data_IF_914635902448
#
_entry.id   IF_914635902448
#
_cell.length_a   1.000
_cell.length_b   1.000
_cell.length_c   1.000
_cell.angle_alpha   90.00
_cell.angle_beta   90.00
_cell.angle_gamma   90.00
#
_symmetry.space_group_name_H-M   'P 1'
#
loop_
_entity.id
_entity.type
_entity.pdbx_description
1 polymer ?
#
# COMPACT_ATOMS: atom_id res chain seq x y z
N UNK A 1 4.12 -14.42 -7.03
CA UNK A 1 5.22 -14.54 -6.03
C UNK A 1 5.66 -13.63 -5.52
N UNK A 2 5.36 -13.22 -4.38
CA UNK A 2 6.22 -12.21 -3.80
C UNK A 2 6.38 -12.55 -2.75
N UNK A 3 8.35 -12.78 -3.04
CA UNK A 3 8.62 -13.58 -2.01
C UNK A 3 9.93 -12.31 -1.33
N UNK A 4 9.74 -11.72 0.28
CA UNK A 4 10.42 -11.05 1.14
C UNK A 4 11.68 -11.86 0.92
N UNK A 5 12.50 -11.07 1.11
CA UNK A 5 14.28 -11.02 1.50
C UNK A 5 14.56 -11.18 2.70
N UNK A 6 15.19 -12.35 3.02
CA UNK A 6 15.30 -12.64 5.01
C UNK A 6 17.09 -11.95 4.41
N UNK A 7 17.51 -10.77 4.83
CA UNK A 7 18.66 -10.10 5.76
C UNK A 7 18.98 -10.04 7.24
N UNK A 8 20.18 -11.00 7.11
CA UNK A 8 20.49 -11.33 8.58
C UNK A 8 22.10 -10.23 9.05
N UNK A 9 21.40 -9.38 10.24
CA UNK A 9 21.56 -8.57 10.83
C UNK A 9 22.04 -9.08 12.04
N UNK A 10 23.61 -9.64 11.67
CA UNK A 10 24.09 -10.07 13.36
C UNK A 10 23.79 -10.01 14.53
N UNK A 11 22.25 -10.16 14.70
CA UNK A 11 21.63 -10.45 15.96
C UNK A 11 20.77 -11.34 15.80
N UNK A 12 20.16 -12.07 16.35
CA UNK A 12 19.36 -13.59 16.13
C UNK A 12 17.71 -13.16 15.79
N UNK A 13 17.53 -11.91 14.88
CA UNK A 13 15.98 -11.46 14.82
C UNK A 13 16.13 -11.32 13.22
N UNK A 14 14.71 -12.03 12.80
CA UNK A 14 14.38 -12.07 11.53
C UNK A 14 13.52 -10.51 11.14
N UNK A 15 13.58 -9.67 9.95
CA UNK A 15 12.71 -8.39 9.82
C UNK A 15 12.30 -8.67 8.38
N UNK A 16 10.71 -8.35 8.65
CA UNK A 16 9.84 -8.24 7.62
C UNK A 16 10.27 -6.63 6.80
N UNK A 17 10.87 -6.64 5.78
CA UNK A 17 11.14 -5.11 5.43
C UNK A 17 9.96 -4.91 4.81
N UNK A 18 9.20 -4.46 5.08
CA UNK A 18 7.72 -3.94 4.73
C UNK A 18 8.12 -2.50 3.91
N UNK A 19 9.53 -1.68 4.18
CA UNK A 19 10.11 -0.51 3.28
C UNK A 19 11.32 -1.14 2.56
N UNK A 20 11.65 -0.43 1.26
CA UNK A 20 12.51 -0.85 0.22
C UNK A 20 14.06 -0.31 1.04
N UNK A 21 14.62 -0.49 0.07
CA UNK A 21 16.29 -0.40 1.13
C UNK A 21 16.48 1.08 1.12
N UNK A 22 15.91 1.89 0.02
CA UNK A 22 16.13 3.51 0.50
C UNK A 22 14.67 4.43 0.42
N UNK A 23 13.79 3.67 0.65
CA UNK A 23 12.50 4.67 1.07
C UNK A 23 11.73 3.92 2.45
N UNK A 24 11.36 5.49 2.77
CA UNK A 24 10.43 6.09 3.91
C UNK A 24 9.25 5.33 4.06
N UNK A 25 8.29 4.85 2.53
CA UNK A 25 7.08 4.40 2.44
C UNK A 25 7.02 3.08 1.99
N UNK A 26 6.13 2.32 3.02
CA UNK A 26 5.74 1.12 2.68
C UNK A 26 5.88 0.56 1.38
N UNK A 27 6.13 -0.95 1.15
CA UNK A 27 5.38 -1.33 -0.56
C UNK A 27 4.38 -1.20 -0.91
N UNK A 28 4.44 -0.41 -2.12
CA UNK A 28 3.32 -0.37 -2.77
C UNK A 28 2.47 -1.57 -2.72
N UNK A 29 2.75 -2.79 -2.71
CA UNK A 29 1.91 -4.08 -2.89
C UNK A 29 1.47 -4.21 -1.47
N UNK A 30 2.45 -3.82 -0.53
CA UNK A 30 1.37 -4.15 0.58
C UNK A 30 0.63 -3.44 1.02
N UNK A 31 0.46 -1.93 0.68
CA UNK A 31 -0.88 -0.99 0.40
C UNK A 31 -1.70 -1.60 0.11
N UNK A 32 -1.30 -1.87 -1.42
CA UNK A 32 -2.61 -2.37 -1.76
C UNK A 32 -3.65 -3.54 -1.19
N UNK A 33 -2.56 -4.35 -0.48
CA UNK A 33 -3.02 -5.89 0.18
C UNK A 33 -4.24 -5.90 1.05
N UNK A 34 -3.18 -4.34 2.13
CA UNK A 34 -4.00 -3.63 3.05
C UNK A 34 -5.76 -3.29 2.65
N UNK A 35 -5.93 -2.39 1.52
CA UNK A 35 -7.45 -2.32 1.22
C UNK A 35 -7.77 -3.33 0.08
N UNK A 36 -7.25 -4.44 0.01
CA UNK A 36 -7.89 -5.58 -0.54
C UNK A 36 -7.83 -5.73 -2.47
N UNK A 37 -6.63 -4.55 -2.79
CA UNK A 37 -6.53 -4.27 -4.01
C UNK A 37 -5.31 -5.03 -4.10
N UNK A 38 -5.06 -5.29 -5.54
CA UNK A 38 -3.53 -6.01 -6.35
C UNK A 38 -3.33 -4.77 -7.83
N UNK A 39 -2.04 -4.68 -8.20
CA UNK A 39 -2.14 -3.90 -9.00
C UNK A 39 -2.58 -4.00 -10.26
N UNK A 40 -2.48 -5.37 -10.37
CA UNK A 40 -3.38 -6.00 -11.97
C UNK A 40 -4.56 -5.68 -11.62
N UNK A 41 -5.43 -5.22 -10.90
CA UNK A 41 -6.89 -4.70 -11.21
C UNK A 41 -7.28 -2.96 -10.78
N UNK A 42 -5.77 -2.61 -11.22
CA UNK A 42 -5.77 -1.00 -11.33
C UNK A 42 -4.98 -0.17 -12.73
N UNK A 43 -5.88 0.15 -13.22
CA UNK A 43 -5.63 0.57 -14.81
C UNK A 43 -4.91 1.66 -14.77
N UNK A 44 -3.76 1.37 -15.81
CA UNK A 44 -2.54 2.33 -15.28
C UNK A 44 -2.17 2.82 -14.45
N UNK A 45 -1.66 2.01 -13.04
CA UNK A 45 -1.05 1.88 -11.90
C UNK A 45 0.32 2.77 -11.95
N UNK A 46 0.46 3.70 -11.00
CA UNK A 46 1.60 4.37 -10.70
C UNK A 46 2.40 3.77 -9.45
N UNK A 47 2.00 3.95 -8.39
CA UNK A 47 2.48 3.74 -7.19
C UNK A 47 1.44 3.93 -6.20
N UNK A 48 1.60 3.51 -4.72
CA UNK A 48 0.86 3.70 -3.56
C UNK A 48 1.61 3.79 -2.65
N UNK A 49 1.28 5.07 -1.74
CA UNK A 49 2.11 5.38 -0.57
C UNK A 49 0.90 5.91 -0.04
N UNK A 50 1.86 5.93 1.93
CA UNK A 50 1.30 6.18 3.27
C UNK A 50 1.26 7.59 3.47
N UNK A 51 -0.49 8.23 3.55
CA UNK A 51 -0.41 9.64 3.83
C UNK A 51 -1.25 9.66 4.92
N UNK A 52 -0.66 10.53 5.55
CA UNK A 52 -1.65 11.01 7.07
C UNK A 52 -2.50 9.77 7.84
N UNK A 53 -2.31 8.28 7.44
CA UNK A 53 -3.34 7.52 7.94
C UNK A 53 -3.80 7.26 7.16
N UNK A 54 -3.72 7.30 5.65
CA UNK A 54 -4.94 6.74 4.63
C UNK A 54 -3.59 6.51 3.63
N UNK A 55 -4.32 5.16 2.80
CA UNK A 55 -3.73 4.96 1.43
C UNK A 55 -3.71 5.67 0.25
N UNK A 56 -2.95 5.94 -0.33
CA UNK A 56 -3.06 7.48 -1.71
C UNK A 56 -2.54 6.23 -2.66
N UNK A 57 -2.95 5.54 -3.53
CA UNK A 57 -3.24 5.36 -5.30
C UNK A 57 -2.89 6.10 -5.83
N UNK A 58 -1.82 6.43 -6.71
CA UNK A 58 -2.00 7.02 -7.88
C UNK A 58 -1.79 6.57 -9.02
N UNK A 59 -2.81 6.49 -10.05
CA UNK A 59 -3.01 6.00 -11.39
C UNK A 59 -2.88 7.39 -12.36
N UNK A 60 -2.68 6.86 -13.71
CA UNK A 60 -2.79 7.84 -14.81
C UNK A 60 -4.06 7.97 -15.22
N UNK A 61 -4.92 7.73 -14.62
CA UNK A 61 -6.18 7.73 -15.02
C UNK A 61 -7.34 9.25 -14.94
N UNK A 62 -6.56 10.12 -14.49
CA UNK A 62 -7.51 11.25 -14.54
C UNK A 62 -7.69 12.13 -15.28
N UNK A 63 -8.38 13.51 -15.22
CA UNK A 63 -8.40 14.35 -16.09
C UNK A 63 -9.00 14.13 -17.59
N UNK A 64 -8.51 13.79 -18.54
CA UNK A 64 -8.96 13.89 -19.74
C UNK A 64 -9.41 11.89 -19.84
N UNK A 65 -8.29 11.05 -19.32
CA UNK A 65 -8.09 10.23 -18.91
C UNK A 65 -9.58 9.24 -18.01
N UNK A 66 -10.18 10.32 -17.49
CA UNK A 66 -11.42 9.64 -16.95
C UNK A 66 -12.23 8.87 -18.12
N UNK A 67 -12.65 9.28 -19.30
CA UNK A 67 -13.62 8.92 -20.47
C UNK A 67 -13.06 7.78 -20.89
N UNK A 68 -11.72 6.72 -20.44
CA UNK A 68 -11.52 5.82 -21.12
C UNK A 68 -10.96 4.50 -19.74
N UNK A 69 -11.07 5.18 -18.40
CA UNK A 69 -10.96 4.13 -17.30
C UNK A 69 -12.10 4.84 -16.35
N UNK A 70 -12.98 3.56 -16.06
CA UNK A 70 -13.86 3.88 -14.95
C UNK A 70 -13.44 3.71 -13.86
N UNK A 71 -12.07 3.40 -13.45
CA UNK A 71 -11.67 2.78 -11.85
C UNK A 71 -12.64 2.85 -10.96
N UNK A 72 -13.20 1.75 -11.46
CA UNK A 72 -14.60 1.44 -10.80
C UNK A 72 -13.94 0.47 -9.36
N UNK A 73 -13.07 -0.56 -9.88
CA UNK A 73 -12.38 -1.14 -9.23
C UNK A 73 -11.99 -0.43 -7.42
N UNK A 74 -11.41 0.94 -7.88
CA UNK A 74 -11.00 2.21 -6.81
C UNK A 74 -12.12 2.91 -5.94
N UNK A 75 -13.01 3.27 -7.14
CA UNK A 75 -14.19 3.33 -6.60
C UNK A 75 -15.38 2.98 -5.67
N UNK A 76 -15.24 1.65 -5.92
CA UNK A 76 -16.71 1.14 -5.15
C UNK A 76 -15.75 -0.11 -3.93
N UNK A 77 -14.29 -0.09 -4.14
CA UNK A 77 -13.86 -0.44 -2.73
C UNK A 77 -14.23 -0.27 -1.39
N UNK A 78 -15.09 -0.70 -0.24
CA UNK A 78 -15.15 -0.43 1.02
C UNK A 78 -14.41 0.86 1.44
N UNK A 79 -13.22 0.67 1.58
CA UNK A 79 -12.08 1.91 1.91
C UNK A 79 -11.92 2.97 0.89
N UNK A 80 -12.51 2.94 0.20
CA UNK A 80 -12.22 4.17 -0.78
C UNK A 80 -13.03 5.75 0.46
N UNK A 81 -12.11 6.47 -0.14
CA UNK A 81 -12.91 7.70 0.43
C UNK A 81 -13.30 8.47 -0.73
N UNK A 82 -12.39 9.04 -1.46
CA UNK A 82 -12.10 10.39 -2.51
C UNK A 82 -11.63 10.56 -3.34
N UNK A 83 -11.55 10.98 -4.82
CA UNK A 83 -10.17 10.86 -5.37
C UNK A 83 -10.34 12.45 -5.94
N UNK A 84 -9.33 12.60 -6.00
CA UNK A 84 -8.79 13.76 -6.87
C UNK A 84 -7.36 13.83 -8.33
N UNK A 85 -7.99 14.75 -9.10
CA UNK A 85 -6.87 15.10 -10.35
C UNK A 85 -5.62 15.70 -9.74
N UNK A 86 -4.51 15.75 -10.44
CA UNK A 86 -3.16 16.07 -10.13
C UNK A 86 -3.35 18.04 -11.12
N UNK A 87 -3.07 18.56 -9.52
CA UNK A 87 -2.84 19.92 -9.98
C UNK A 87 -2.22 20.50 -11.23
N UNK A 88 -1.23 19.90 -11.34
CA UNK A 88 -0.17 20.12 -12.35
C UNK A 88 0.19 19.29 -13.65
N UNK A 89 -0.20 18.02 -13.27
CA UNK A 89 -0.49 17.49 -14.57
C UNK A 89 -1.85 16.39 -13.89
N UNK A 90 -2.90 17.15 -14.65
CA UNK A 90 -4.18 16.14 -14.88
C UNK A 90 -4.53 14.86 -15.52
N UNK A 91 -3.07 14.33 -15.86
CA UNK A 91 -3.13 13.07 -16.53
C UNK A 91 -3.40 11.93 -15.44
N UNK A 92 -2.85 12.58 -13.90
CA UNK A 92 -3.14 11.74 -12.94
C UNK A 92 -4.46 11.70 -11.85
N UNK A 93 -4.34 10.65 -11.41
CA UNK A 93 -5.43 11.02 -10.17
C UNK A 93 -5.01 9.96 -9.00
N UNK A 94 -5.54 10.87 -7.74
CA UNK A 94 -4.95 10.20 -6.50
C UNK A 94 -6.59 9.82 -5.87
N UNK A 95 -6.42 8.48 -5.34
CA UNK A 95 -7.18 8.06 -4.76
C UNK A 95 -7.25 7.93 -3.23
N UNK A 96 -7.51 7.84 -2.23
CA UNK A 96 -7.03 8.02 -0.77
C UNK A 96 -8.49 6.84 -0.34
N UNK A 97 -7.61 6.07 0.55
CA UNK A 97 -8.61 4.77 1.03
C UNK A 97 -8.30 5.14 2.82
N UNK A 98 -9.38 4.85 3.68
CA UNK A 98 -9.49 4.95 5.19
C UNK A 98 -8.92 3.45 5.54
N UNK A 99 -8.05 3.05 6.21
CA UNK A 99 -7.40 1.91 6.78
C UNK A 99 -8.23 2.01 8.50
N UNK A 100 -8.39 0.75 9.00
CA UNK A 100 -9.05 1.00 10.50
C UNK A 100 -8.20 1.36 11.08
N UNK A 101 -8.25 2.09 12.41
CA UNK A 101 -7.40 2.60 13.07
C UNK A 101 -6.07 1.70 13.72
N UNK A 102 -6.72 0.37 13.73
CA UNK A 102 -5.88 -0.52 14.33
C UNK A 102 -4.68 -1.01 13.60
N UNK A 103 -5.18 -1.16 12.38
CA UNK A 103 -4.28 -1.56 11.10
C UNK A 103 -3.13 -0.58 11.03
N UNK A 104 -4.02 1.06 10.70
CA UNK A 104 -2.83 1.86 10.58
C UNK A 104 -2.00 2.39 11.88
N UNK A 105 -2.02 1.65 13.06
CA UNK A 105 -1.34 1.96 14.05
C UNK A 105 -0.28 1.01 13.79
N UNK A 106 -0.55 -0.24 13.23
CA UNK A 106 0.86 -1.02 12.91
C UNK A 106 1.19 -0.65 12.10
N UNK A 107 0.50 -0.20 11.04
CA UNK A 107 1.56 0.40 9.85
C UNK A 107 2.33 1.32 10.44
N UNK A 108 1.74 2.38 10.66
CA UNK A 108 2.77 3.30 11.55
C UNK A 108 3.66 3.21 12.14
N UNK A 109 3.51 2.24 13.33
CA UNK A 109 4.85 1.34 13.64
C UNK A 109 5.63 1.22 12.93
N UNK A 110 5.33 0.21 12.26
CA UNK A 110 6.10 -0.05 11.11
C UNK A 110 6.65 0.99 10.49
N UNK A 111 6.47 1.88 10.28
CA UNK A 111 7.36 2.86 9.36
C UNK A 111 8.39 3.70 10.48
N UNK A 112 7.48 3.67 11.46
CA UNK A 112 8.74 4.42 12.69
C UNK A 112 9.88 3.07 13.26
N UNK A 113 9.59 1.67 13.34
CA UNK A 113 10.34 1.20 13.47
C UNK A 113 10.38 0.07 12.05
N UNK A 114 11.40 0.13 11.48
CA UNK A 114 11.20 -0.76 10.09
C UNK A 114 12.42 -1.77 10.47
N UNK A 115 12.95 -1.97 11.87
CA UNK A 115 13.63 -2.62 12.32
C UNK A 115 13.13 -3.48 13.50
N UNK A 116 11.69 -3.33 13.69
CA UNK A 116 11.43 -3.71 14.46
C UNK A 116 10.31 -5.36 13.36
N UNK A 117 10.09 -6.31 14.48
CA UNK A 117 9.74 -7.14 13.90
C UNK A 117 8.33 -6.56 13.57
N UNK A 118 7.54 -7.21 12.49
CA UNK A 118 6.26 -6.90 12.21
C UNK A 118 5.02 -6.85 12.55
N UNK A 119 4.03 -6.13 13.18
CA UNK A 119 3.11 -6.69 14.35
C UNK A 119 2.17 -7.74 13.88
N UNK A 120 2.29 -8.76 14.79
CA UNK A 120 1.35 -9.80 14.36
C UNK A 120 0.37 -9.62 14.10
N UNK A 121 -0.94 -8.79 14.18
CA UNK A 121 -2.10 -8.73 13.62
C UNK A 121 -1.81 -7.94 12.44
N UNK A 122 -1.07 -6.95 12.01
CA UNK A 122 -0.41 -7.18 10.02
C UNK A 122 -0.21 -7.92 9.44
N UNK A 123 0.67 -9.16 10.10
CA UNK A 123 1.33 -10.02 9.52
C UNK A 123 -0.12 -10.68 9.64
N UNK A 124 -1.14 -11.08 9.83
CA UNK A 124 -2.25 -11.99 9.94
C UNK A 124 -2.85 -11.42 8.95
N UNK A 125 -2.94 -9.80 8.87
CA UNK A 125 -3.75 -9.32 7.90
C UNK A 125 -3.32 -9.50 6.57
N UNK A 126 -2.26 -9.21 6.16
CA UNK A 126 -1.17 -9.38 4.92
C UNK A 126 -1.24 -10.91 4.41
N UNK A 127 -1.12 -11.83 5.44
CA UNK A 127 -1.11 -13.46 5.40
C UNK A 127 -2.86 -13.46 4.65
N UNK A 128 -4.10 -13.85 4.92
CA UNK A 128 -5.05 -13.78 4.83
C UNK A 128 -5.24 -13.04 3.66
N UNK A 129 -4.73 -11.85 3.35
CA UNK A 129 -4.47 -11.32 1.84
C UNK A 129 -3.70 -11.51 0.78
N UNK A 130 -2.89 -12.97 1.23
CA UNK A 130 -2.09 -13.47 0.33
C UNK A 130 -0.57 -13.35 -0.35
N UNK A 131 -0.45 -12.53 0.60
CA UNK A 131 1.09 -11.83 1.03
C UNK A 131 1.40 -12.85 1.99
N UNK A 132 2.70 -13.54 1.16
CA UNK A 132 3.76 -14.44 1.91
C UNK A 132 4.70 -14.03 2.58
N UNK A 133 5.02 -14.03 4.00
CA UNK A 133 5.29 -13.16 4.93
C UNK A 133 6.50 -14.26 5.53
N UNK A 134 7.68 -14.89 5.05
CA UNK A 134 8.92 -15.60 5.60
C UNK A 134 8.65 -15.28 7.02
N UNK A 135 8.87 -15.95 7.52
CA UNK A 135 9.13 -16.43 9.14
C UNK A 135 10.65 -16.16 9.63
#
# INVERSE_FOLDING_TARGET
MIAFRRERNGMDHWHLRLFGDDHHDPDPVLLLALIGLRQAYIDRFRSAWWDDGRIVVGTRTGGPNREFSTNETLTTNPHYCHDLDDEDDPSYAYFEFEVSGEIAADVEHARRHPLDPVPERLRRWLERAGVEIDG
#
